data_IF_084554024017
#
_entry.id   IF_084554024017
#
_cell.length_a   1.000
_cell.length_b   1.000
_cell.length_c   1.000
_cell.angle_alpha   90.00
_cell.angle_beta   90.00
_cell.angle_gamma   90.00
#
_symmetry.space_group_name_H-M   'P 1'
#
loop_
_entity.id
_entity.type
_entity.pdbx_description
1 polymer ?
#
# COMPACT_ATOMS: atom_id res chain seq x y z
N UNK A 1 -58.12 -1.19 35.01
CA UNK A 1 -58.04 0.12 34.35
C UNK A 1 -57.32 -0.43 33.31
N UNK A 2 -57.35 -1.15 33.01
CA UNK A 2 -57.16 -0.85 30.72
C UNK A 2 -56.17 -0.10 30.34
N UNK A 3 -55.21 -1.49 29.70
CA UNK A 3 -54.11 -1.23 28.76
C UNK A 3 -55.07 -0.71 27.38
N UNK A 4 -54.29 -0.39 26.68
CA UNK A 4 -54.42 -0.54 25.08
C UNK A 4 -53.13 -0.89 24.15
N UNK A 5 -53.19 -2.14 23.46
CA UNK A 5 -52.74 -2.82 22.38
C UNK A 5 -53.82 -2.28 21.26
N UNK A 6 -53.19 -2.30 20.18
CA UNK A 6 -53.95 -1.92 18.58
C UNK A 6 -52.71 -1.61 17.76
N UNK A 7 -51.72 -2.71 17.02
CA UNK A 7 -52.58 -3.26 15.88
C UNK A 7 -52.49 -2.12 14.20
N UNK A 8 -51.66 -3.30 13.26
CA UNK A 8 -52.15 -2.81 11.61
C UNK A 8 -53.31 -2.43 11.00
N UNK A 9 -53.43 -1.51 10.35
CA UNK A 9 -54.45 -1.85 9.18
C UNK A 9 -53.99 -1.77 8.21
N UNK A 10 -53.86 -2.67 7.25
CA UNK A 10 -53.82 -2.63 5.67
C UNK A 10 -55.53 -2.29 5.35
N UNK A 11 -55.65 -1.64 3.88
CA UNK A 11 -56.59 -1.37 3.04
C UNK A 11 -56.12 -0.77 1.38
N UNK A 12 -56.27 -2.09 0.89
CA UNK A 12 -56.12 -2.04 -0.65
C UNK A 12 -57.43 -1.49 -1.23
N UNK A 13 -57.17 -0.84 -2.29
CA UNK A 13 -58.76 -1.07 -3.30
C UNK A 13 -58.07 -0.84 -4.71
N UNK A 14 -58.95 -2.11 -5.45
CA UNK A 14 -58.81 -2.01 -6.48
C UNK A 14 -60.11 -1.46 -7.23
N UNK A 15 -59.24 -0.80 -8.83
CA UNK A 15 -60.44 -1.12 -9.61
C UNK A 15 -59.95 -1.44 -10.62
N UNK A 16 -60.63 -2.40 -11.51
CA UNK A 16 -60.31 -3.02 -12.81
C UNK A 16 -60.45 -2.47 -13.81
N UNK A 17 -60.15 -3.17 -15.45
CA UNK A 17 -60.35 -3.11 -16.17
C UNK A 17 -59.26 -2.53 -17.32
N UNK A 18 -58.89 -4.01 -18.60
CA UNK A 18 -59.57 -4.82 -18.90
C UNK A 18 -59.82 -4.47 -20.56
N UNK A 19 -59.57 -4.49 -21.65
CA UNK A 19 -59.23 -5.69 -22.57
C UNK A 19 -58.34 -5.40 -23.63
N UNK A 20 -57.52 -6.47 -24.10
CA UNK A 20 -57.33 -6.84 -25.80
C UNK A 20 -56.22 -5.63 -26.43
N UNK A 21 -54.88 -6.62 -26.43
CA UNK A 21 -54.20 -6.75 -28.26
C UNK A 21 -53.85 -6.18 -29.07
N UNK A 22 -52.82 -6.05 -29.12
CA UNK A 22 -51.95 -6.26 -30.87
C UNK A 22 -50.57 -6.78 -30.80
N UNK A 23 -49.78 -7.73 -31.06
CA UNK A 23 -48.82 -8.03 -31.47
C UNK A 23 -48.35 -7.54 -32.53
N UNK A 24 -47.14 -7.22 -32.67
CA UNK A 24 -46.26 -6.88 -33.69
C UNK A 24 -44.72 -6.38 -33.31
N UNK A 25 -43.43 -6.95 -32.69
CA UNK A 25 -42.51 -7.24 -33.74
C UNK A 25 -41.81 -6.47 -34.03
N UNK A 26 -40.58 -6.48 -33.43
CA UNK A 26 -39.29 -5.81 -33.76
C UNK A 26 -38.23 -6.23 -33.54
N UNK A 27 -37.76 -7.33 -33.78
CA UNK A 27 -36.37 -7.29 -34.21
C UNK A 27 -34.92 -7.04 -33.26
N UNK A 28 -34.67 -7.52 -33.00
CA UNK A 28 -33.19 -7.96 -32.13
C UNK A 28 -32.13 -7.62 -32.98
N UNK A 29 -31.58 -6.61 -33.14
CA UNK A 29 -30.18 -6.55 -33.86
C UNK A 29 -28.81 -7.27 -32.93
N UNK A 30 -28.64 -8.27 -33.07
CA UNK A 30 -27.42 -9.08 -32.85
C UNK A 30 -26.36 -8.27 -33.80
N UNK A 31 -25.40 -7.91 -33.26
CA UNK A 31 -24.22 -7.55 -33.77
C UNK A 31 -22.67 -8.23 -33.54
N UNK A 32 -22.53 -9.16 -34.82
CA UNK A 32 -21.98 -10.01 -35.09
C UNK A 32 -20.74 -9.01 -35.18
N UNK A 33 -19.13 -9.16 -34.60
CA UNK A 33 -18.05 -8.84 -35.21
C UNK A 33 -16.83 -9.04 -34.47
N UNK A 34 -16.18 -10.46 -35.06
CA UNK A 34 -15.39 -11.07 -35.51
C UNK A 34 -13.83 -10.65 -34.62
N UNK A 35 -13.67 -11.81 -33.70
CA UNK A 35 -12.44 -12.34 -32.86
C UNK A 35 -11.06 -12.19 -34.58
N UNK A 36 -10.07 -11.49 -34.26
CA UNK A 36 -8.95 -11.69 -35.38
C UNK A 36 -7.83 -12.51 -33.81
N UNK A 37 -7.97 -13.46 -34.25
CA UNK A 37 -6.85 -14.69 -34.14
C UNK A 37 -5.21 -14.22 -34.54
N UNK A 38 -4.38 -13.56 -34.31
CA UNK A 38 -3.07 -13.50 -34.60
C UNK A 38 -2.29 -14.96 -34.04
N UNK A 39 -2.34 -15.76 -35.16
CA UNK A 39 -1.33 -17.33 -35.04
C UNK A 39 -0.33 -16.20 -35.65
N UNK A 40 1.16 -17.04 -34.08
CA UNK A 40 2.56 -16.54 -35.00
C UNK A 40 2.78 -18.07 -35.50
N UNK A 41 3.61 -17.94 -36.73
CA UNK A 41 4.51 -18.84 -37.47
C UNK A 41 5.52 -18.77 -36.94
N UNK A 42 6.07 -20.80 -36.61
CA UNK A 42 7.08 -21.26 -36.19
C UNK A 42 8.26 -20.91 -36.77
N UNK A 43 8.27 -20.01 -37.98
CA UNK A 43 9.63 -19.34 -38.20
C UNK A 43 9.85 -17.58 -38.05
N UNK A 44 8.66 -17.10 -37.33
CA UNK A 44 9.33 -16.28 -36.82
C UNK A 44 10.10 -16.26 -35.26
N UNK A 45 10.18 -17.30 -34.65
CA UNK A 45 10.63 -17.66 -33.36
C UNK A 45 12.16 -17.88 -33.62
N UNK A 46 12.98 -17.21 -34.62
CA UNK A 46 14.44 -18.37 -34.78
C UNK A 46 14.84 -16.57 -34.90
N UNK A 47 15.17 -15.66 -34.81
CA UNK A 47 15.63 -14.22 -35.03
C UNK A 47 16.62 -13.61 -34.15
N UNK A 48 16.36 -14.03 -33.03
CA UNK A 48 17.16 -13.05 -31.90
C UNK A 48 18.23 -13.94 -31.14
N UNK A 49 19.22 -14.84 -31.44
CA UNK A 49 20.04 -15.65 -31.31
C UNK A 49 21.42 -15.74 -32.35
N UNK A 50 22.27 -14.73 -32.10
CA UNK A 50 23.49 -15.01 -32.59
C UNK A 50 24.08 -13.38 -33.22
N UNK A 51 25.69 -13.64 -32.23
CA UNK A 51 26.71 -13.12 -33.05
C UNK A 51 27.70 -13.23 -31.73
N UNK A 52 28.63 -13.87 -31.72
CA UNK A 52 30.04 -13.64 -31.03
C UNK A 52 30.32 -14.59 -29.99
N UNK A 53 31.88 -14.93 -31.14
CA UNK A 53 32.79 -14.70 -31.60
C UNK A 53 33.81 -16.05 -31.61
N UNK A 54 34.23 -16.95 -32.42
CA UNK A 54 35.20 -17.59 -31.98
C UNK A 54 36.13 -17.61 -33.46
N UNK A 55 37.38 -17.06 -33.45
CA UNK A 55 38.51 -16.86 -34.09
C UNK A 55 39.43 -18.00 -33.75
N UNK A 56 39.70 -18.63 -34.54
CA UNK A 56 40.96 -19.84 -34.48
C UNK A 56 42.45 -19.22 -34.71
N UNK A 57 43.60 -19.02 -33.88
CA UNK A 57 44.51 -18.50 -34.41
C UNK A 57 45.89 -19.83 -33.23
N UNK A 58 46.38 -20.45 -34.11
CA UNK A 58 47.93 -21.18 -33.81
C UNK A 58 48.55 -20.98 -32.69
N UNK A 59 48.70 -22.23 -32.27
CA UNK A 59 50.57 -22.37 -31.31
C UNK A 59 51.82 -22.12 -31.89
N UNK A 60 52.07 -21.75 -30.58
CA UNK A 60 53.78 -21.64 -31.00
C UNK A 60 54.20 -21.74 -29.35
N UNK A 61 54.96 -22.78 -28.79
CA UNK A 61 55.66 -23.16 -27.71
C UNK A 61 56.69 -22.44 -27.32
N UNK A 62 57.18 -22.12 -26.46
CA UNK A 62 58.19 -22.24 -25.52
C UNK A 62 57.98 -22.17 -24.32
N UNK A 63 58.79 -23.60 -23.78
CA UNK A 63 59.55 -24.03 -22.42
C UNK A 63 59.69 -22.98 -21.33
N UNK A 64 59.18 -22.62 -19.79
CA UNK A 64 59.76 -22.52 -18.79
C UNK A 64 59.49 -23.60 -17.39
N UNK A 65 60.30 -23.70 -16.72
CA UNK A 65 60.81 -24.52 -15.28
C UNK A 65 59.55 -24.71 -14.25
N UNK A 66 59.54 -25.84 -13.80
CA UNK A 66 58.20 -25.80 -12.28
C UNK A 66 58.52 -24.44 -11.10
N UNK A 67 57.36 -23.87 -11.45
CA UNK A 67 57.49 -23.08 -9.88
C UNK A 67 56.68 -24.00 -8.98
N UNK A 68 56.89 -24.03 -7.33
CA UNK A 68 56.66 -24.48 -6.27
C UNK A 68 54.29 -23.98 -5.84
N UNK A 69 53.79 -24.30 -5.81
CA UNK A 69 52.73 -23.77 -5.74
C UNK A 69 52.53 -23.21 -4.19
N UNK A 70 52.32 -21.83 -5.22
CA UNK A 70 51.88 -20.83 -4.50
C UNK A 70 50.92 -20.88 -3.28
N UNK A 71 50.71 -20.61 -2.05
CA UNK A 71 49.30 -20.52 -1.14
C UNK A 71 48.00 -20.05 -1.88
N UNK A 72 47.14 -21.00 -2.34
CA UNK A 72 45.94 -20.30 -2.54
C UNK A 72 45.47 -19.16 -1.42
N UNK A 73 45.68 -17.97 -1.91
CA UNK A 73 45.20 -16.69 -1.18
C UNK A 73 43.60 -16.57 -1.76
N UNK A 74 42.90 -17.46 -1.01
CA UNK A 74 41.40 -16.98 -1.09
C UNK A 74 41.65 -15.19 -1.17
N UNK A 75 40.68 -14.96 -2.49
CA UNK A 75 40.71 -13.03 -2.92
C UNK A 75 39.91 -12.79 -1.06
N UNK A 76 40.39 -12.41 -0.61
CA UNK A 76 39.84 -11.51 0.75
C UNK A 76 38.64 -10.74 -0.25
N UNK A 77 37.89 -11.20 1.05
CA UNK A 77 35.65 -11.03 0.99
C UNK A 77 36.29 -8.83 0.45
N UNK A 78 35.73 -8.80 -0.68
CA UNK A 78 35.29 -7.86 -0.77
C UNK A 78 34.25 -7.19 -0.12
N UNK A 79 33.86 -6.63 0.67
CA UNK A 79 33.27 -6.18 1.55
C UNK A 79 32.16 -6.01 0.51
N UNK A 80 31.04 -6.78 1.32
CA UNK A 80 29.51 -7.41 0.53
C UNK A 80 28.87 -6.26 0.38
N UNK A 81 28.25 -6.03 -1.00
CA UNK A 81 27.49 -4.56 -1.33
C UNK A 81 26.51 -4.53 0.21
N UNK A 82 26.02 -3.95 0.76
CA UNK A 82 25.00 -3.89 1.76
C UNK A 82 23.83 -4.35 1.77
N UNK A 83 23.16 -5.28 2.45
CA UNK A 83 22.11 -5.98 2.56
C UNK A 83 20.93 -4.79 2.36
N UNK A 84 20.10 -5.04 1.47
CA UNK A 84 18.44 -4.45 2.00
C UNK A 84 17.90 -4.77 3.38
N UNK A 85 17.26 -4.36 4.34
CA UNK A 85 16.60 -4.04 5.68
C UNK A 85 15.26 -3.43 4.90
N UNK A 86 14.12 -4.17 5.98
CA UNK A 86 13.19 -3.40 6.75
C UNK A 86 13.55 -3.38 7.83
N UNK A 87 13.33 -1.28 8.33
CA UNK A 87 13.59 -1.02 9.42
C UNK A 87 12.14 -1.25 10.50
N UNK A 88 12.12 -1.60 11.14
CA UNK A 88 11.31 -1.64 12.49
C UNK A 88 11.96 -1.05 13.49
N UNK A 89 10.65 -0.79 14.52
CA UNK A 89 11.15 0.07 15.78
C UNK A 89 11.73 -0.62 16.68
N UNK A 90 11.59 -1.71 16.43
CA UNK A 90 12.52 -2.26 17.10
C UNK A 90 13.89 -2.62 16.88
N UNK A 91 14.12 -3.08 15.24
CA UNK A 91 14.90 -3.91 15.17
C UNK A 91 15.51 -3.46 13.48
N UNK A 92 16.54 -3.62 12.86
CA UNK A 92 16.63 -3.56 11.30
C UNK A 92 16.56 -5.18 10.98
N UNK A 93 15.67 -5.91 10.03
CA UNK A 93 15.11 -7.15 9.41
C UNK A 93 15.73 -7.33 8.34
N UNK A 94 16.23 -8.65 7.98
CA UNK A 94 16.00 -8.86 6.65
C UNK A 94 14.49 -9.05 6.24
N UNK A 95 14.76 -9.02 4.24
CA UNK A 95 13.13 -8.87 4.08
C UNK A 95 12.41 -10.43 4.58
N UNK A 96 13.63 -11.45 4.51
CA UNK A 96 13.33 -13.43 4.52
C UNK A 96 12.58 -13.22 5.78
N UNK A 97 13.07 -12.51 7.30
CA UNK A 97 12.39 -12.77 8.16
C UNK A 97 10.96 -12.25 8.24
N UNK A 98 10.50 -11.76 6.89
CA UNK A 98 8.90 -11.12 7.37
C UNK A 98 7.76 -12.03 6.03
N UNK A 99 8.61 -12.89 5.48
CA UNK A 99 8.21 -13.71 4.56
C UNK A 99 7.14 -14.07 4.66
N UNK A 100 6.94 -14.72 6.37
CA UNK A 100 5.95 -16.08 6.89
C UNK A 100 4.59 -15.80 6.49
N UNK A 101 4.22 -14.18 6.26
CA UNK A 101 2.64 -13.84 6.41
C UNK A 101 2.57 -12.36 5.73
N UNK A 102 1.58 -11.98 5.52
CA UNK A 102 1.30 -10.28 4.57
C UNK A 102 1.63 -9.53 5.67
N UNK A 103 2.32 -8.47 4.68
CA UNK A 103 2.62 -7.42 5.38
C UNK A 103 2.05 -6.34 4.54
N UNK A 104 1.30 -5.87 5.73
CA UNK A 104 0.44 -4.24 5.08
C UNK A 104 1.04 -3.28 5.22
N UNK A 105 1.45 -2.64 4.14
CA UNK A 105 2.04 -1.50 4.03
C UNK A 105 1.82 0.10 4.42
N UNK A 106 0.38 -0.01 4.95
CA UNK A 106 -0.62 1.34 5.25
C UNK A 106 -1.75 0.89 6.16
N UNK A 107 -1.29 0.68 7.45
CA UNK A 107 -1.86 1.34 8.85
C UNK A 107 -2.33 1.86 9.69
N UNK A 108 -2.96 2.17 10.73
CA UNK A 108 -2.73 3.26 11.62
C UNK A 108 -3.09 2.73 12.94
N UNK A 109 -1.85 3.12 14.09
CA UNK A 109 -2.16 2.28 15.65
C UNK A 109 -1.82 3.58 16.55
N UNK A 110 -1.89 4.66 16.26
CA UNK A 110 -1.44 5.53 16.83
C UNK A 110 -2.04 7.10 16.35
N UNK A 111 -2.89 7.16 16.30
CA UNK A 111 -3.71 8.78 15.85
C UNK A 111 -4.34 9.09 17.34
N UNK A 112 -3.93 10.63 17.08
CA UNK A 112 -4.59 11.07 18.40
C UNK A 112 -6.17 11.53 18.11
N UNK A 113 -7.09 12.01 19.42
CA UNK A 113 -8.50 12.01 19.13
C UNK A 113 -8.30 13.64 18.50
N UNK A 114 -7.39 14.59 18.95
CA UNK A 114 -7.56 15.53 18.29
C UNK A 114 -7.41 15.83 16.91
N UNK A 115 -6.52 15.24 15.99
CA UNK A 115 -6.61 14.41 14.46
C UNK A 115 -8.07 14.62 14.31
N UNK A 116 -8.62 13.51 14.80
CA UNK A 116 -9.85 12.66 14.40
C UNK A 116 -11.02 14.23 14.50
N UNK A 117 -11.03 15.09 15.19
CA UNK A 117 -11.90 15.90 16.27
C UNK A 117 -11.77 16.99 14.91
N UNK A 118 -10.48 16.91 14.53
CA UNK A 118 -10.05 17.82 13.37
C UNK A 118 -10.83 17.93 11.80
N UNK A 119 -10.08 16.28 11.26
CA UNK A 119 -10.72 15.87 10.10
C UNK A 119 -12.17 15.46 9.82
N UNK A 120 -12.99 15.00 11.36
CA UNK A 120 -14.17 14.35 10.79
C UNK A 120 -15.48 15.39 11.78
N UNK A 121 -14.76 16.90 12.84
CA UNK A 121 -15.31 17.41 13.40
C UNK A 121 -15.85 16.70 14.60
N UNK A 122 -15.77 17.14 15.64
CA UNK A 122 -15.74 16.58 17.34
C UNK A 122 -17.35 16.57 17.61
N UNK A 123 -18.22 16.70 16.76
CA UNK A 123 -19.97 16.44 17.30
C UNK A 123 -20.27 16.28 16.04
N UNK A 124 -19.23 15.47 15.01
CA UNK A 124 -20.08 14.56 14.45
C UNK A 124 -19.91 13.00 14.87
N UNK A 125 -21.33 12.70 14.15
CA UNK A 125 -21.88 11.47 14.40
C UNK A 125 -20.87 10.42 14.04
N UNK A 126 -20.14 10.24 12.79
CA UNK A 126 -18.94 10.03 12.43
C UNK A 126 -17.81 9.34 13.33
N UNK A 127 -17.54 10.23 14.37
CA UNK A 127 -16.55 10.49 15.38
C UNK A 127 -16.72 8.73 15.94
N UNK A 128 -17.52 8.68 16.78
CA UNK A 128 -17.70 6.80 17.06
C UNK A 128 -17.37 5.92 15.87
N UNK A 129 -17.85 5.80 15.21
CA UNK A 129 -16.75 4.78 14.06
C UNK A 129 -15.43 5.07 14.45
N UNK A 130 -14.52 6.15 14.47
CA UNK A 130 -13.15 6.01 14.48
C UNK A 130 -13.01 5.63 15.86
N UNK A 131 -13.45 6.59 17.23
CA UNK A 131 -12.69 6.79 18.52
C UNK A 131 -13.89 5.77 19.56
N UNK A 132 -15.03 4.92 19.03
CA UNK A 132 -15.68 4.04 19.89
C UNK A 132 -16.73 4.68 20.88
N UNK A 133 -17.31 4.24 21.75
CA UNK A 133 -18.27 4.74 22.24
C UNK A 133 -17.39 6.07 23.36
N UNK A 134 -17.94 7.15 23.73
CA UNK A 134 -16.93 7.99 24.59
C UNK A 134 -16.74 7.52 26.02
N UNK A 135 -17.31 6.05 26.58
CA UNK A 135 -16.98 5.72 27.86
C UNK A 135 -16.11 4.58 28.05
N UNK A 136 -15.10 4.48 26.37
CA UNK A 136 -14.87 3.41 26.41
C UNK A 136 -13.06 4.06 26.51
N UNK A 137 -12.15 3.28 27.01
CA UNK A 137 -10.69 3.72 26.25
C UNK A 137 -10.35 3.85 25.30
N UNK A 138 -9.74 4.75 23.69
CA UNK A 138 -9.63 5.14 23.14
C UNK A 138 -8.35 3.56 22.76
N UNK A 139 -8.65 3.13 21.57
CA UNK A 139 -7.98 1.78 20.89
C UNK A 139 -6.48 2.10 20.61
N UNK A 140 -6.14 3.22 20.18
CA UNK A 140 -5.13 3.88 20.23
C UNK A 140 -4.19 4.21 21.09
N UNK A 141 -4.81 4.83 21.84
CA UNK A 141 -3.88 4.63 23.46
C UNK A 141 -3.94 3.85 24.53
N UNK A 142 -4.35 2.52 24.03
CA UNK A 142 -4.66 1.40 24.92
C UNK A 142 -3.53 0.41 24.23
N UNK A 143 -2.54 0.10 25.16
CA UNK A 143 -1.36 -0.43 24.84
C UNK A 143 -1.82 -2.37 24.49
N UNK A 144 -2.74 -2.32 25.95
CA UNK A 144 -2.76 -3.88 25.73
C UNK A 144 -4.33 -4.40 24.84
N UNK A 145 -4.90 -3.51 24.35
CA UNK A 145 -5.89 -3.74 23.46
C UNK A 145 -5.57 -3.33 21.91
N UNK A 146 -4.31 -2.58 21.76
CA UNK A 146 -3.83 -2.74 20.61
C UNK A 146 -2.73 -4.17 20.00
N UNK A 147 -2.16 -4.29 21.44
CA UNK A 147 -0.79 -5.38 21.44
C UNK A 147 -2.08 -7.24 20.93
N UNK A 148 -3.21 -6.90 21.55
CA UNK A 148 -3.94 -8.19 21.53
C UNK A 148 -4.61 -7.78 19.78
N UNK A 149 -4.96 -6.80 19.48
CA UNK A 149 -5.19 -6.53 17.96
C UNK A 149 -4.62 -7.12 17.12
N UNK A 150 -2.98 -7.30 17.45
CA UNK A 150 -1.55 -7.28 16.89
C UNK A 150 -1.36 -8.62 16.58
N UNK A 151 -1.49 -9.27 17.76
CA UNK A 151 -1.43 -10.80 18.12
C UNK A 151 -2.54 -11.34 17.27
N UNK A 152 -3.40 -10.77 17.15
CA UNK A 152 -4.88 -11.58 16.40
C UNK A 152 -4.51 -11.27 14.66
N UNK A 153 -4.13 -10.31 14.33
CA UNK A 153 -3.88 -10.22 13.01
C UNK A 153 -2.81 -11.38 13.12
N UNK A 154 -1.40 -11.24 13.61
CA UNK A 154 -0.50 -12.24 13.24
C UNK A 154 -1.05 -13.64 13.52
N UNK A 155 -1.55 -14.10 14.20
CA UNK A 155 -2.67 -15.42 14.03
C UNK A 155 -3.75 -15.81 12.84
N UNK A 156 -4.12 -14.57 12.45
CA UNK A 156 -4.73 -14.36 10.74
C UNK A 156 -3.50 -14.40 9.53
N UNK A 157 -2.39 -14.70 10.16
CA UNK A 157 -1.50 -14.47 8.65
C UNK A 157 -0.68 -13.37 8.93
N UNK A 158 -0.87 -12.18 9.20
CA UNK A 158 -0.15 -11.02 9.16
C UNK A 158 1.41 -10.82 9.60
N UNK A 159 2.28 -10.50 9.09
CA UNK A 159 3.80 -10.42 9.89
C UNK A 159 4.28 -9.53 10.16
N UNK A 160 4.15 -8.40 9.28
CA UNK A 160 4.58 -6.53 9.44
C UNK A 160 3.46 -5.91 9.53
N UNK A 161 3.47 -4.60 10.15
CA UNK A 161 2.52 -3.67 10.07
C UNK A 161 3.51 -2.35 9.89
N UNK A 162 3.09 -1.85 8.84
CA UNK A 162 3.27 -0.02 8.90
C UNK A 162 2.22 1.12 9.04
N UNK A 163 2.83 1.78 10.42
CA UNK A 163 2.03 2.91 10.86
C UNK A 163 2.00 3.95 9.96
N UNK A 164 1.32 4.67 8.85
CA UNK A 164 1.36 5.61 8.32
C UNK A 164 1.07 7.39 9.02
N UNK A 165 0.67 7.00 10.72
CA UNK A 165 0.90 8.35 11.32
C UNK A 165 1.81 8.90 11.35
N UNK A 166 1.86 10.26 11.32
CA UNK A 166 2.84 11.10 12.22
C UNK A 166 2.78 12.02 13.18
N UNK A 167 3.70 12.79 13.24
CA UNK A 167 3.69 14.13 14.20
C UNK A 167 2.27 15.08 14.60
N UNK A 168 2.14 15.56 13.08
CA UNK A 168 0.77 16.32 12.96
C UNK A 168 -0.31 15.41 13.06
N UNK A 169 -0.19 14.08 13.23
CA UNK A 169 -1.36 13.50 13.49
C UNK A 169 -1.53 12.99 15.05
N UNK A 170 -0.79 13.42 16.02
CA UNK A 170 -0.59 13.36 17.38
C UNK A 170 -0.04 11.53 17.72
N UNK A 171 1.09 11.05 16.39
CA UNK A 171 1.21 9.70 16.88
C UNK A 171 2.30 9.83 17.77
N UNK A 172 2.35 8.49 18.86
CA UNK A 172 3.34 8.62 19.59
C UNK A 172 4.30 7.13 19.66
N UNK A 173 5.44 7.58 19.24
CA UNK A 173 6.74 6.36 19.01
C UNK A 173 6.40 5.50 20.14
N UNK A 174 6.35 6.05 21.30
CA UNK A 174 6.65 5.22 22.70
C UNK A 174 5.21 4.26 22.75
N UNK A 175 4.22 5.23 22.34
CA UNK A 175 3.10 4.04 22.26
C UNK A 175 3.20 2.78 21.24
N UNK A 176 3.50 3.32 20.13
CA UNK A 176 3.94 1.93 19.03
C UNK A 176 4.88 0.88 19.30
N UNK A 177 6.25 1.79 20.51
CA UNK A 177 7.21 0.33 20.46
C UNK A 177 6.95 -0.49 21.45
N UNK A 178 5.89 -0.06 22.70
CA UNK A 178 5.07 -0.71 23.72
C UNK A 178 4.32 -1.76 23.32
N UNK A 179 3.14 -1.40 21.95
CA UNK A 179 2.68 -2.09 21.21
C UNK A 179 3.61 -3.29 20.40
N UNK A 180 4.43 -3.17 20.00
CA UNK A 180 5.49 -3.90 19.06
C UNK A 180 6.17 -4.77 20.02
N UNK A 181 6.56 -3.89 21.21
CA UNK A 181 7.12 -5.52 22.69
C UNK A 181 6.18 -6.33 22.97
N UNK A 182 5.22 -5.64 23.62
CA UNK A 182 3.96 -6.67 23.98
C UNK A 182 3.29 -7.48 23.32
N UNK A 183 3.11 -7.02 21.82
CA UNK A 183 2.36 -8.16 20.80
C UNK A 183 3.58 -9.04 20.42
N UNK A 184 4.96 -9.05 20.04
CA UNK A 184 5.71 -9.51 18.94
C UNK A 184 5.93 -8.98 17.60
N UNK A 185 4.25 -8.18 17.35
CA UNK A 185 4.60 -7.77 15.85
C UNK A 185 5.44 -6.62 15.20
N UNK A 186 5.92 -7.07 14.20
CA UNK A 186 7.13 -6.09 13.46
C UNK A 186 6.15 -5.27 13.20
N UNK A 187 6.53 -3.73 13.68
CA UNK A 187 5.70 -2.35 13.33
C UNK A 187 7.39 -1.74 12.60
N UNK A 188 6.94 -1.47 10.97
CA UNK A 188 7.75 -0.47 10.62
C UNK A 188 7.30 1.02 10.86
N UNK A 189 7.61 2.20 11.70
CA UNK A 189 6.93 3.27 12.19
C UNK A 189 7.53 4.30 10.56
N UNK A 190 6.13 5.29 9.92
CA UNK A 190 6.33 5.92 8.71
C UNK A 190 6.71 7.46 9.61
N UNK A 191 7.24 8.48 8.96
CA UNK A 191 6.99 9.75 8.99
C UNK A 191 6.95 10.92 8.04
N UNK A 192 6.66 11.84 7.86
CA UNK A 192 5.84 13.07 6.80
C UNK A 192 5.33 13.99 7.49
N UNK A 193 4.54 14.29 6.28
CA UNK A 193 3.08 15.31 6.79
C UNK A 193 2.13 15.34 6.04
N UNK A 194 0.73 14.96 6.86
CA UNK A 194 -0.68 14.80 5.93
C UNK A 194 -0.72 16.26 4.87
N UNK A 195 -2.40 16.33 5.52
CA UNK A 195 -2.69 17.18 3.80
C UNK A 195 -2.35 19.12 4.65
N UNK A 196 -2.00 20.07 3.54
CA UNK A 196 -1.97 21.84 4.08
C UNK A 196 -2.69 21.71 5.45
N UNK A 197 -3.85 21.37 5.98
CA UNK A 197 -4.92 21.86 6.66
C UNK A 197 -3.62 21.26 8.26
N UNK A 198 -3.08 20.43 8.15
CA UNK A 198 -2.58 19.52 8.97
C UNK A 198 -1.16 20.11 9.64
N UNK A 199 -0.44 20.68 8.52
CA UNK A 199 0.98 21.08 8.87
C UNK A 199 1.44 21.78 9.67
N UNK A 200 2.14 21.84 10.82
CA UNK A 200 2.94 22.71 11.33
C UNK A 200 2.68 24.17 10.93
N UNK A 201 2.48 25.22 11.56
CA UNK A 201 3.04 26.52 11.35
C UNK A 201 3.98 27.12 10.54
N UNK A 202 5.33 26.71 10.99
CA UNK A 202 6.65 26.55 10.81
C UNK A 202 6.92 26.15 9.44
N UNK A 203 6.70 24.91 8.88
CA UNK A 203 6.51 24.36 7.48
C UNK A 203 6.60 25.83 6.90
N UNK A 204 5.59 26.59 6.74
CA UNK A 204 5.36 28.18 5.93
C UNK A 204 6.82 28.72 5.62
N UNK A 205 7.34 28.63 6.84
CA UNK A 205 9.03 29.29 6.54
C UNK A 205 10.60 28.76 6.02
N UNK A 206 9.95 27.44 6.47
CA UNK A 206 11.03 26.44 6.04
C UNK A 206 11.44 26.33 4.17
N UNK A 207 12.57 26.26 4.10
CA UNK A 207 13.02 25.56 2.55
C UNK A 207 12.77 23.86 2.49
N UNK A 208 12.92 23.62 1.34
CA UNK A 208 12.76 22.66 0.78
C UNK A 208 13.50 21.48 1.65
N UNK A 209 14.50 22.48 1.55
CA UNK A 209 16.23 21.36 2.02
C UNK A 209 16.05 21.48 3.76
N UNK A 210 15.34 22.52 4.22
CA UNK A 210 15.76 22.39 5.51
C UNK A 210 14.65 21.46 6.11
N UNK A 211 13.66 21.32 5.22
CA UNK A 211 12.29 20.65 5.65
C UNK A 211 12.95 18.60 5.27
N UNK A 212 13.35 18.54 4.27
CA UNK A 212 14.21 17.26 4.17
C UNK A 212 15.10 16.71 5.00
N UNK A 213 16.15 17.84 5.46
CA UNK A 213 17.02 17.50 6.56
C UNK A 213 16.48 17.27 7.80
N UNK A 214 15.39 18.32 8.16
CA UNK A 214 14.87 17.73 9.67
C UNK A 214 14.12 16.23 9.66
N UNK A 215 13.06 16.18 8.34
CA UNK A 215 12.53 14.50 8.17
C UNK A 215 13.75 13.57 8.54
N UNK A 216 15.01 13.95 7.39
CA UNK A 216 16.17 12.79 7.68
C UNK A 216 16.97 12.29 9.30
N UNK A 217 16.94 13.95 10.10
CA UNK A 217 17.38 13.54 11.31
C UNK A 217 16.45 13.05 12.41
N UNK A 218 15.39 13.53 11.98
CA UNK A 218 14.05 12.52 12.94
C UNK A 218 13.72 11.33 12.54
N UNK A 219 13.89 10.97 11.44
CA UNK A 219 13.98 9.31 11.04
C UNK A 219 15.07 8.65 11.51
N UNK A 220 16.58 9.37 11.59
CA UNK A 220 17.45 8.24 12.38
C UNK A 220 16.70 7.80 13.72
N UNK A 221 16.55 9.16 14.47
CA UNK A 221 16.43 9.44 15.65
C UNK A 221 15.54 8.52 15.95
N UNK A 222 13.92 8.27 15.51
CA UNK A 222 13.14 7.66 15.81
C UNK A 222 13.04 5.98 14.45
N UNK A 223 13.87 5.69 13.88
CA UNK A 223 14.09 4.74 13.58
C UNK A 223 13.24 4.56 12.01
N UNK A 224 12.73 5.50 11.56
CA UNK A 224 11.68 5.77 10.67
C UNK A 224 11.91 4.47 9.55
N UNK A 225 11.05 3.80 9.36
CA UNK A 225 11.41 2.53 8.15
C UNK A 225 10.52 2.93 6.52
N UNK A 226 10.04 3.76 6.60
CA UNK A 226 8.89 4.68 5.40
C UNK A 226 9.09 6.29 5.64
N UNK A 227 8.87 6.53 4.39
CA UNK A 227 8.15 8.05 4.45
C UNK A 227 6.57 7.59 4.26
N UNK A 228 6.04 7.94 4.88
CA UNK A 228 4.62 7.98 4.77
C UNK A 228 3.39 8.31 6.17
N UNK A 229 2.12 8.35 5.48
CA UNK A 229 1.59 9.04 4.17
C UNK A 229 1.78 9.89 3.61
N UNK A 230 2.16 10.35 2.74
CA UNK A 230 3.02 11.68 2.46
C UNK A 230 1.35 11.96 1.44
N UNK A 231 0.40 13.06 2.36
CA UNK A 231 -0.73 13.84 1.67
C UNK A 231 -0.88 14.52 1.24
N UNK A 232 -1.96 14.56 -0.12
CA UNK A 232 -2.08 15.75 -0.98
C UNK A 232 -3.68 15.71 -0.76
N UNK A 233 -4.31 17.28 -0.96
CA UNK A 233 -5.94 17.35 -1.08
C UNK A 233 -5.77 16.70 -2.55
N UNK A 234 -7.61 16.94 -3.06
CA UNK A 234 -8.26 16.65 -4.06
C UNK A 234 -7.21 17.85 -5.57
N UNK A 235 -7.30 18.73 -4.82
CA UNK A 235 -6.31 19.94 -6.00
C UNK A 235 -5.08 20.16 -4.56
N UNK A 236 -4.02 19.75 -5.15
CA UNK A 236 -2.39 19.29 -4.73
C UNK A 236 -2.31 20.95 -4.21
N UNK A 237 -2.15 21.57 -3.13
CA UNK A 237 -1.91 23.26 -2.60
C UNK A 237 -0.23 23.19 -3.29
N UNK A 238 0.17 24.47 -3.09
CA UNK A 238 1.68 25.06 -3.13
C UNK A 238 2.58 24.32 -1.81
N UNK A 239 2.08 24.14 -0.42
CA UNK A 239 2.48 23.45 0.81
C UNK A 239 2.57 22.74 0.42
N UNK A 240 1.72 21.55 0.56
CA UNK A 240 1.58 20.19 -0.52
C UNK A 240 2.54 19.13 -1.13
N UNK A 241 3.05 20.48 -2.68
CA UNK A 241 3.83 20.35 -3.53
C UNK A 241 5.30 20.47 -2.75
N UNK A 242 5.55 21.48 -2.08
CA UNK A 242 6.51 21.81 -1.20
C UNK A 242 6.88 20.67 -0.04
N UNK A 243 6.31 20.05 0.07
CA UNK A 243 6.35 19.28 1.07
C UNK A 243 6.79 17.69 -0.01
N UNK A 244 6.45 17.49 -1.16
CA UNK A 244 6.62 16.00 -1.78
C UNK A 244 8.25 16.43 -2.37
N UNK A 245 8.08 17.51 -2.94
CA UNK A 245 9.75 17.65 -3.12
C UNK A 245 10.69 17.42 -1.87
N UNK A 246 10.23 18.24 -0.80
CA UNK A 246 10.96 17.85 0.78
C UNK A 246 11.67 16.39 0.76
N UNK A 247 10.51 15.49 0.92
CA UNK A 247 10.37 13.83 0.89
C UNK A 247 11.03 13.61 0.21
N UNK A 248 10.97 14.00 -1.23
CA UNK A 248 11.75 13.28 -2.34
C UNK A 248 13.13 13.68 -2.05
N UNK A 249 13.48 14.68 -1.91
CA UNK A 249 15.19 15.15 -1.21
C UNK A 249 15.35 13.89 0.28
N UNK A 250 14.59 14.04 0.82
CA UNK A 250 14.90 13.16 2.26
C UNK A 250 14.87 11.73 1.67
N UNK A 251 14.10 11.10 0.93
CA UNK A 251 14.54 10.07 0.32
C UNK A 251 15.77 9.58 -0.35
N UNK A 252 16.16 10.80 -1.20
CA UNK A 252 17.85 10.82 -2.36
C UNK A 252 18.70 10.96 -1.00
N UNK A 253 18.59 11.27 0.48
CA UNK A 253 19.39 10.85 0.74
C UNK A 253 19.70 10.15 2.55
N UNK A 254 18.48 9.46 2.52
CA UNK A 254 18.32 8.60 3.48
C UNK A 254 18.25 6.72 2.60
N UNK A 255 17.74 6.94 1.50
CA UNK A 255 17.28 5.73 0.85
C UNK A 255 15.38 4.73 1.19
N UNK A 256 15.03 5.71 2.05
CA UNK A 256 13.71 5.43 2.65
C UNK A 256 12.56 4.94 1.48
N UNK A 257 11.73 3.97 1.35
CA UNK A 257 11.16 4.49 1.19
C UNK A 257 9.37 4.98 1.25
N UNK A 258 8.86 5.58 0.07
CA UNK A 258 7.73 6.32 0.36
C UNK A 258 6.67 5.88 -0.21
N UNK A 259 5.38 6.09 0.45
CA UNK A 259 4.33 5.79 0.20
C UNK A 259 3.09 7.01 0.49
N UNK A 260 2.43 7.30 -0.55
CA UNK A 260 1.66 8.59 -0.61
C UNK A 260 0.14 8.38 -0.10
N UNK A 261 -0.71 9.32 0.83
CA UNK A 261 -2.05 9.48 0.25
C UNK A 261 -2.32 10.30 -0.71
N UNK A 262 -3.92 10.00 -1.44
CA UNK A 262 -4.55 10.21 -2.35
C UNK A 262 -5.58 11.09 -2.28
N UNK A 263 -6.68 11.92 -2.32
CA UNK A 263 -7.84 12.22 -2.34
C UNK A 263 -8.45 11.04 -3.12
N UNK A 264 -8.94 10.18 -3.02
CA UNK A 264 -9.35 8.91 -3.74
C UNK A 264 -8.54 8.80 -5.55
N UNK A 265 -7.23 8.62 -5.36
CA UNK A 265 -6.73 8.56 -6.74
C UNK A 265 -6.13 9.94 -7.30
N UNK A 266 -6.70 11.07 -6.44
CA UNK A 266 -6.48 12.24 -7.24
C UNK A 266 -5.08 12.60 -6.99
N UNK A 267 -5.02 14.30 -8.41
CA UNK A 267 -3.80 13.89 -8.18
C UNK A 267 -2.54 12.94 -8.13
N UNK A 268 -2.52 11.68 -8.62
CA UNK A 268 -1.53 10.64 -8.29
C UNK A 268 -0.71 10.74 -9.39
N UNK A 269 -0.98 10.93 -10.53
CA UNK A 269 0.73 10.92 -11.64
C UNK A 269 1.28 12.22 -11.52
N UNK A 270 0.34 13.03 -10.35
CA UNK A 270 0.96 14.97 -10.07
C UNK A 270 2.05 14.40 -9.05
N UNK A 271 1.90 13.38 -8.06
CA UNK A 271 2.79 13.22 -7.05
C UNK A 271 3.98 12.58 -7.71
N UNK A 272 3.88 11.50 -8.65
CA UNK A 272 4.82 10.45 -9.07
C UNK A 272 5.69 11.56 -9.80
N UNK A 273 5.23 12.91 -10.61
CA UNK A 273 5.58 13.35 -11.55
C UNK A 273 6.96 14.37 -10.51
N UNK A 274 6.35 14.61 -9.56
CA UNK A 274 7.30 15.61 -8.49
C UNK A 274 8.41 15.21 -8.51
N UNK A 275 8.13 13.44 -8.14
CA UNK A 275 9.13 12.38 -7.37
C UNK A 275 10.50 11.97 -8.51
N UNK A 276 9.67 12.00 -10.07
CA UNK A 276 10.69 11.70 -10.71
C UNK A 276 11.45 12.69 -11.33
N UNK A 277 10.88 14.42 -11.06
CA UNK A 277 11.79 15.35 -11.58
C UNK A 277 12.56 15.76 -11.12
N UNK A 278 12.70 15.58 -9.18
CA UNK A 278 13.87 14.84 -8.42
C UNK A 278 14.63 14.32 -8.91
N UNK A 279 14.51 12.89 -9.39
CA UNK A 279 15.23 11.67 -9.48
C UNK A 279 14.75 10.62 -8.37
N UNK A 280 14.28 11.23 -8.04
CA UNK A 280 13.66 9.29 -7.01
C UNK A 280 13.39 8.34 -8.00
N UNK A 281 13.69 7.10 -8.09
CA UNK A 281 13.41 5.68 -8.16
C UNK A 281 11.83 5.64 -7.73
N UNK A 282 11.24 5.39 -8.97
CA UNK A 282 9.70 5.34 -8.73
C UNK A 282 9.31 3.87 -8.13
N UNK A 283 10.16 2.61 -8.14
CA UNK A 283 10.02 1.82 -7.75
C UNK A 283 10.77 1.42 -6.30
N UNK A 284 10.44 3.01 -5.72
CA UNK A 284 10.41 3.27 -4.25
C UNK A 284 9.44 3.94 -3.63
N UNK A 285 8.63 3.97 -4.57
CA UNK A 285 7.31 5.13 -4.15
C UNK A 285 6.25 4.27 -4.46
N UNK A 286 5.30 4.06 -3.31
CA UNK A 286 3.91 3.91 -3.49
C UNK A 286 2.79 5.03 -3.02
N UNK A 287 1.95 4.61 -4.65
CA UNK A 287 0.80 6.21 -4.63
C UNK A 287 -0.38 4.92 -3.48
N UNK A 288 -1.13 5.56 -2.59
CA UNK A 288 -2.15 5.08 -1.77
C UNK A 288 -3.20 5.41 -2.72
N UNK A 289 -4.94 4.61 -2.18
CA UNK A 289 -5.88 5.15 -1.67
C UNK A 289 -6.40 4.92 -3.55
N UNK A 290 -5.64 4.18 -4.58
CA UNK A 290 -5.78 3.75 -5.65
C UNK A 290 -7.26 3.00 -5.78
N UNK A 291 -7.82 2.49 -5.16
CA UNK A 291 -8.80 1.60 -4.92
C UNK A 291 -10.16 2.55 -4.82
N UNK A 292 -10.31 4.25 -4.18
CA UNK A 292 -10.90 4.97 -4.32
C UNK A 292 -11.61 5.33 -5.74
N UNK A 293 -10.25 5.42 -6.39
CA UNK A 293 -11.07 5.98 -7.88
C UNK A 293 -11.79 5.26 -8.72
N UNK A 294 -12.77 5.83 -9.27
CA UNK A 294 -13.51 5.28 -10.63
C UNK A 294 -13.38 5.50 -11.72
N UNK A 295 -12.33 4.13 -11.74
CA UNK A 295 -11.85 4.16 -13.02
C UNK A 295 -11.66 2.30 -13.32
N UNK A 296 -12.95 2.18 -13.34
CA UNK A 296 -13.03 0.30 -13.82
C UNK A 296 -11.59 -0.05 -14.90
N UNK A 297 -11.33 0.53 -15.76
CA UNK A 297 -10.40 0.29 -16.46
C UNK A 297 -9.03 0.56 -16.36
N UNK A 298 -8.82 0.63 -14.41
CA UNK A 298 -7.50 0.92 -14.25
C UNK A 298 -6.39 1.71 -14.91
N UNK A 299 -7.03 2.78 -15.68
CA UNK A 299 -5.96 3.43 -16.84
C UNK A 299 -5.17 4.37 -15.84
N UNK A 300 -5.46 5.21 -15.02
CA UNK A 300 -4.57 5.59 -14.14
C UNK A 300 -3.58 4.73 -13.23
N UNK A 301 -3.94 3.31 -12.67
CA UNK A 301 -3.03 3.06 -12.00
C UNK A 301 -2.02 1.81 -13.16
N UNK A 302 -2.62 1.32 -14.52
CA UNK A 302 -1.94 1.18 -15.26
C UNK A 302 -0.70 2.20 -15.67
N UNK A 303 -0.78 3.76 -15.72
CA UNK A 303 0.20 4.65 -16.01
C UNK A 303 1.56 4.69 -14.96
N UNK A 304 0.32 4.52 -13.73
CA UNK A 304 1.64 4.53 -12.21
C UNK A 304 2.76 3.37 -12.56
N UNK A 305 1.68 1.79 -12.59
CA UNK A 305 2.98 0.86 -13.17
C UNK A 305 3.67 0.84 -13.87
N UNK A 306 3.48 1.20 -14.96
CA UNK A 306 4.30 1.42 -16.30
C UNK A 306 5.32 2.50 -15.68
N UNK A 307 5.38 3.14 -14.78
CA UNK A 307 6.57 4.40 -14.55
C UNK A 307 6.87 3.52 -14.03
N UNK A 308 6.50 2.37 -13.32
CA UNK A 308 7.78 1.31 -12.42
C UNK A 308 6.86 1.77 -10.43
N UNK A 309 6.15 2.75 -10.47
CA UNK A 309 5.32 2.69 -8.85
C UNK A 309 4.40 1.64 -8.62
N UNK A 310 4.38 1.72 -7.42
CA UNK A 310 3.34 0.80 -7.06
C UNK A 310 2.04 1.24 -7.01
N UNK A 311 1.02 0.55 -6.92
CA UNK A 311 -0.31 0.97 -6.97
C UNK A 311 -0.85 0.36 -5.65
N UNK A 312 -1.23 1.45 -4.79
CA UNK A 312 -1.76 1.02 -3.22
C UNK A 312 -3.39 0.89 -3.64
N UNK A 313 -3.82 -0.31 -3.07
CA UNK A 313 -4.92 -0.64 -2.72
C UNK A 313 -4.91 -1.18 -1.21
N UNK A 314 -5.33 0.39 -0.90
CA UNK A 314 -5.21 0.38 0.59
C UNK A 314 -6.40 0.60 1.73
N UNK A 315 -7.76 0.51 1.10
CA UNK A 315 -8.50 0.44 1.52
C UNK A 315 -9.74 -0.13 1.40
N UNK A 316 -8.88 -1.75 2.37
CA UNK A 316 -9.97 -2.71 1.86
C UNK A 316 -10.49 -3.21 3.17
N UNK A 317 -11.32 -4.55 3.11
CA UNK A 317 -11.64 -5.12 3.79
C UNK A 317 -12.85 -4.82 4.72
N UNK A 318 -13.80 -4.20 3.75
CA UNK A 318 -15.56 -4.00 4.19
C UNK A 318 -16.12 -4.79 3.63
N UNK A 319 -16.05 -5.93 3.31
CA UNK A 319 -16.52 -6.88 2.21
C UNK A 319 -16.74 -6.57 1.11
N UNK A 320 -17.79 -7.38 0.27
CA UNK A 320 -18.08 -7.92 -1.02
C UNK A 320 -18.96 -6.38 -1.56
N UNK A 321 -19.79 -5.61 -1.02
CA UNK A 321 -20.32 -4.44 -1.32
C UNK A 321 -19.82 -3.52 -1.49
N UNK A 322 -18.59 -3.07 -0.34
CA UNK A 322 -17.58 -2.01 -0.59
C UNK A 322 -16.63 -1.68 -1.12
N UNK A 323 -16.03 -3.12 -1.24
CA UNK A 323 -14.92 -3.80 -1.91
C UNK A 323 -14.78 -4.51 -3.75
N UNK A 324 -16.45 -4.75 -3.65
CA UNK A 324 -16.33 -5.74 -5.01
C UNK A 324 -15.85 -4.97 -6.57
N UNK A 325 -16.02 -3.71 -6.43
CA UNK A 325 -15.69 -3.18 -7.94
C UNK A 325 -14.19 -3.27 -7.74
N UNK A 326 -13.22 -2.91 -6.38
CA UNK A 326 -11.82 -3.00 -6.35
C UNK A 326 -11.10 -4.11 -7.24
N UNK A 327 -12.10 -5.45 -7.04
CA UNK A 327 -11.50 -6.67 -7.33
C UNK A 327 -10.82 -6.85 -9.16
N UNK A 328 -12.10 -5.87 -10.04
CA UNK A 328 -11.69 -6.09 -11.53
C UNK A 328 -10.60 -4.58 -11.75
N UNK A 329 -10.19 -3.89 -10.83
CA UNK A 329 -9.43 -3.14 -11.43
C UNK A 329 -8.20 -3.84 -11.06
N UNK A 330 -7.78 -4.20 -9.86
CA UNK A 330 -6.77 -5.33 -9.66
C UNK A 330 -6.78 -6.38 -10.56
N UNK A 331 -7.59 -7.23 -11.01
CA UNK A 331 -7.61 -8.05 -12.03
C UNK A 331 -7.04 -7.69 -13.44
N UNK A 332 -7.30 -6.39 -13.72
CA UNK A 332 -7.17 -5.25 -14.91
C UNK A 332 -5.56 -4.79 -14.92
N UNK A 333 -5.15 -4.46 -13.67
CA UNK A 333 -3.26 -4.42 -13.71
C UNK A 333 -2.80 -5.79 -13.70
N UNK A 334 -3.40 -7.11 -13.15
CA UNK A 334 -2.61 -8.07 -13.44
C UNK A 334 -2.59 -8.94 -14.99
N UNK A 335 -3.53 -8.40 -15.89
CA UNK A 335 -3.83 -8.87 -17.31
C UNK A 335 -3.03 -7.53 -17.81
N UNK A 336 -2.57 -6.47 -17.51
CA UNK A 336 -1.63 -5.80 -18.24
C UNK A 336 -0.52 -5.85 -18.09
N UNK A 337 -0.06 -6.86 -17.02
CA UNK A 337 1.41 -7.56 -16.43
C UNK A 337 2.30 -7.02 -15.75
N UNK A 338 1.04 -6.17 -14.78
CA UNK A 338 1.46 -5.04 -13.24
C UNK A 338 1.49 -5.77 -12.68
N UNK A 339 1.48 -6.94 -12.06
CA UNK A 339 1.53 -7.86 -10.74
C UNK A 339 2.32 -7.34 -9.94
N UNK A 340 3.51 -6.79 -10.05
CA UNK A 340 4.24 -7.20 -9.32
C UNK A 340 4.04 -5.56 -8.65
N UNK A 341 3.68 -4.54 -9.14
CA UNK A 341 2.99 -2.96 -8.96
C UNK A 341 1.90 -2.93 -7.44
N UNK A 342 1.32 -3.84 -7.39
CA UNK A 342 0.33 -4.15 -6.62
C UNK A 342 0.51 -4.20 -4.93
N UNK A 343 -0.50 -3.25 -4.29
CA UNK A 343 -0.09 -3.64 -2.97
C UNK A 343 -1.65 -3.56 -2.35
N UNK A 344 -1.33 -3.97 -0.95
CA UNK A 344 -2.74 -4.74 -0.51
C UNK A 344 -2.78 -4.02 1.14
N UNK A 345 -3.94 -3.17 1.47
CA UNK A 345 -3.88 -2.47 3.22
C UNK A 345 -5.37 -2.39 2.72
N UNK A 346 -5.50 -2.14 4.23
CA UNK A 346 -7.18 -1.71 4.84
C UNK A 346 -6.94 -0.14 5.71
N UNK A 347 -5.76 0.58 5.24
CA UNK A 347 -5.92 2.17 6.44
C UNK A 347 -6.77 2.31 7.55
N UNK A 348 -6.43 0.91 8.00
CA UNK A 348 -7.00 0.88 9.05
C UNK A 348 -6.97 1.86 10.63
N UNK A 349 -7.65 2.36 10.54
CA UNK A 349 -8.18 3.62 11.87
C UNK A 349 -9.34 3.56 13.06
N UNK A 350 -10.73 2.54 12.10
CA UNK A 350 -11.57 2.54 13.15
C UNK A 350 -11.85 1.78 14.44
N UNK A 351 -12.21 2.08 15.22
CA UNK A 351 -12.24 1.78 16.26
C UNK A 351 -13.80 0.18 16.36
N UNK A 352 -14.60 0.96 15.06
CA UNK A 352 -15.82 -0.51 14.83
C UNK A 352 -15.19 -1.81 14.58
N UNK A 353 -13.89 -1.02 13.64
CA UNK A 353 -13.67 -2.57 12.74
C UNK A 353 -12.78 -3.45 13.90
N UNK A 354 -12.36 -3.26 15.67
CA UNK A 354 -11.55 -3.58 15.58
C UNK A 354 -12.24 -4.88 16.54
N UNK A 355 -11.41 -6.59 16.95
CA UNK A 355 -12.07 -7.55 16.98
C UNK A 355 -12.87 -7.75 18.32
N UNK A 356 -12.55 -6.91 19.66
CA UNK A 356 -12.61 -5.88 20.68
C UNK A 356 -14.53 -6.23 20.47
N UNK A 357 -14.85 -5.02 19.31
CA UNK A 357 -15.70 -4.19 19.14
C UNK A 357 -16.85 -5.55 18.15
N UNK A 358 -15.84 -6.48 17.50
CA UNK A 358 -17.11 -7.64 16.78
C UNK A 358 -16.63 -7.22 15.21
N UNK A 359 -15.57 -6.49 14.76
CA UNK A 359 -15.11 -6.35 13.68
C UNK A 359 -14.33 -7.21 13.49
N UNK A 360 -13.66 -7.01 12.44
CA UNK A 360 -12.71 -8.25 11.40
C UNK A 360 -11.11 -8.01 11.90
N UNK A 361 -10.45 -6.60 12.49
CA UNK A 361 -9.37 -6.78 13.05
C UNK A 361 -8.55 -5.94 12.04
N UNK A 362 -7.25 -6.08 12.15
CA UNK A 362 -6.28 -5.16 11.26
C UNK A 362 -6.06 -6.24 10.24
N UNK A 363 -6.09 -8.02 10.11
CA UNK A 363 -6.28 -8.54 8.78
C UNK A 363 -7.34 -8.55 8.27
N UNK A 364 -7.88 -7.78 8.04
CA UNK A 364 -9.26 -7.76 7.37
C UNK A 364 -9.02 -7.66 5.92
N UNK A 365 -7.36 -7.05 5.39
CA UNK A 365 -7.28 -7.20 3.87
C UNK A 365 -7.18 -8.96 3.20
N UNK A 366 -6.66 -9.15 4.61
CA UNK A 366 -6.73 -11.10 4.47
C UNK A 366 -7.68 -11.61 4.66
N UNK A 367 -8.46 -11.04 5.49
CA UNK A 367 -9.32 -12.10 5.92
C UNK A 367 -10.95 -11.62 5.33
N UNK A 368 -10.98 -10.36 5.05
CA UNK A 368 -12.06 -10.61 3.80
C UNK A 368 -11.94 -9.88 2.05
N UNK A 369 -10.96 -9.12 2.06
CA UNK A 369 -10.45 -9.33 0.68
C UNK A 369 -9.70 -9.74 -0.30
N UNK A 370 -8.76 -10.63 0.48
CA UNK A 370 -8.20 -11.76 0.10
C UNK A 370 -8.87 -12.86 -0.89
N UNK A 371 -10.25 -13.41 -0.05
CA UNK A 371 -10.94 -14.50 -0.24
C UNK A 371 -11.72 -13.70 -1.74
N UNK A 372 -12.02 -12.59 -2.02
CA UNK A 372 -12.95 -12.32 -3.29
C UNK A 372 -11.92 -12.40 -4.31
N UNK A 373 -10.63 -12.18 -4.47
CA UNK A 373 -9.49 -12.12 -4.99
C UNK A 373 -9.28 -13.96 -5.53
N UNK A 374 -9.45 -14.70 -4.28
CA UNK A 374 -9.63 -16.05 -4.81
C UNK A 374 -10.62 -16.54 -5.78
N UNK A 375 -12.03 -16.04 -4.94
CA UNK A 375 -13.60 -16.12 -5.90
C UNK A 375 -13.53 -15.56 -7.35
N UNK A 376 -12.59 -14.74 -7.63
CA UNK A 376 -11.86 -14.37 -9.00
C UNK A 376 -11.35 -15.03 -9.86
N UNK A 377 -10.64 -16.17 -9.38
CA UNK A 377 -9.65 -16.78 -9.70
C UNK A 377 -7.93 -16.76 -9.88
N UNK A 378 -8.01 -15.73 -9.35
CA UNK A 378 -6.75 -14.80 -8.89
C UNK A 378 -5.84 -16.02 -7.76
N UNK A 379 -4.35 -16.31 -8.26
CA UNK A 379 -4.03 -17.61 -8.07
C UNK A 379 -3.27 -17.29 -6.75
N UNK A 380 -3.07 -18.36 -5.95
CA UNK A 380 -1.97 -17.94 -4.10
C UNK A 380 -0.84 -17.34 -4.59
N UNK A 381 -0.20 -17.80 -5.38
CA UNK A 381 0.85 -16.93 -6.18
C UNK A 381 1.12 -15.52 -5.93
N UNK A 382 0.10 -15.24 -7.02
CA UNK A 382 0.12 -13.59 -7.66
C UNK A 382 -0.57 -12.89 -5.86
N UNK A 383 -1.33 -13.60 -5.16
CA UNK A 383 -1.82 -13.28 -4.09
C UNK A 383 -0.77 -13.17 -2.94
N UNK A 384 0.14 -14.20 -2.87
CA UNK A 384 1.24 -13.55 -2.08
C UNK A 384 2.16 -12.92 -3.11
N UNK A 385 2.59 -12.67 -3.83
CA UNK A 385 3.11 -11.83 -4.75
C UNK A 385 2.12 -10.20 -4.21
N UNK A 386 1.29 -10.08 -4.46
CA UNK A 386 0.80 -8.59 -4.04
C UNK A 386 0.68 -8.33 -2.31
N UNK A 387 0.55 -9.32 -1.56
CA UNK A 387 0.40 -9.54 0.38
C UNK A 387 1.65 -9.81 0.94
N UNK A 388 2.96 -10.44 0.00
CA UNK A 388 3.92 -10.75 0.38
C UNK A 388 5.28 -9.77 0.10
N UNK A 389 5.78 -10.41 -1.77
CA UNK A 389 6.71 -9.91 -2.31
C UNK A 389 6.82 -8.31 -2.36
N UNK A 390 5.63 -7.88 -3.19
CA UNK A 390 5.70 -6.19 -3.28
C UNK A 390 6.02 -5.61 -2.18
N UNK A 391 4.82 -5.83 -0.79
CA UNK A 391 4.97 -5.05 0.26
C UNK A 391 6.77 -5.09 1.05
N UNK A 392 7.63 -6.05 0.49
CA UNK A 392 8.50 -6.11 1.33
C UNK A 392 9.49 -5.96 0.05
N UNK A 393 9.66 -5.60 -1.18
CA UNK A 393 10.34 -4.81 -2.39
C UNK A 393 10.45 -3.59 -1.93
N UNK A 394 8.87 -3.03 -1.32
CA UNK A 394 9.00 -1.18 -1.20
C UNK A 394 9.68 -1.15 0.09
N UNK A 395 9.55 -2.00 0.98
CA UNK A 395 10.27 -1.47 2.36
C UNK A 395 11.58 -1.77 2.65
N UNK A 396 11.99 -2.42 1.94
CA UNK A 396 13.59 -3.38 1.61
C UNK A 396 14.44 -1.87 0.97
N UNK A 397 14.85 -1.16 2.03
CA UNK A 397 15.87 -0.42 1.35
C UNK A 397 17.76 -0.70 1.67
N UNK A 398 18.77 0.02 1.58
CA UNK A 398 19.92 0.15 2.27
C UNK A 398 20.26 1.48 2.46
N UNK A 399 20.17 1.62 3.79
CA UNK A 399 20.25 2.84 4.51
C UNK A 399 21.94 3.56 3.73
N UNK A 400 21.49 4.53 3.80
CA UNK A 400 22.73 5.35 3.40
C UNK A 400 23.64 5.88 4.73
N UNK A 401 24.50 5.41 4.38
CA UNK A 401 25.68 6.17 5.80
C UNK A 401 25.91 7.88 5.49
N UNK A 402 25.01 8.35 6.62
CA UNK A 402 24.96 9.59 7.28
C UNK A 402 26.61 10.26 7.03
#
# INVERSE_FOLDING_TARGET
MATPSLKCHDTGSRLRGGLAGNQRGRTLMTANRSVRSVEWSRRQALRLLGLGGAGLAAACGSTREPEEPAADSTPADSPGSPEPIVRTILEDLTPDRLRGGAVLFHEHMSLDIAFWDRLVGADSPAREIFLGPPDSPYFMQDVDMMAAEMQAAAREGVSAVVDGGHADMGRDVAFLRAVSEQSGMPIVVSGGYYTDPFHPPELADQTEDEIAEGLAATADAERWGAFGEIASSEEMTPGERKVFRAIGKAHLSTNIPIFTHTANGLEAETQLDIFESLGVPTGAVAIGHMGGLEDPEATVHRRLAERGAFVGFDRLGSGPEADGHKVPMVQSLIDAGYLENILLASDFATARDTQRNGGPGYAKTVTQFVPMLREAGITEEDIRVMTVENPLRLLAFVPRRG
#
